data_IF_526658224683
#
_entry.id   IF_526658224683
#
_cell.length_a   1.000
_cell.length_b   1.000
_cell.length_c   1.000
_cell.angle_alpha   90.00
_cell.angle_beta   90.00
_cell.angle_gamma   90.00
#
_symmetry.space_group_name_H-M   'P 1'
#
loop_
_entity.id
_entity.type
_entity.pdbx_description
1 polymer ?
#
# COMPACT_ATOMS: atom_id res chain seq x y z
N UNK A 1 -10.50 -1.01 6.20
CA UNK A 1 -10.21 0.27 7.10
C UNK A 1 -10.90 1.91 6.64
N UNK A 2 -10.35 2.13 5.43
CA UNK A 2 -10.32 3.43 5.14
C UNK A 2 -12.18 3.54 4.49
N UNK A 3 -12.90 2.89 4.38
CA UNK A 3 -14.09 3.20 4.00
C UNK A 3 -15.21 3.15 5.52
N UNK A 4 -14.59 2.33 6.74
CA UNK A 4 -15.48 2.27 7.83
C UNK A 4 -14.57 3.60 8.65
N UNK A 5 -13.13 3.96 8.13
CA UNK A 5 -12.99 5.17 9.07
C UNK A 5 -12.70 6.41 8.13
N UNK A 6 -13.55 7.37 8.22
CA UNK A 6 -13.79 8.79 7.61
C UNK A 6 -14.81 8.51 6.27
N UNK A 7 -15.68 7.32 6.08
CA UNK A 7 -16.56 7.51 4.96
C UNK A 7 -16.03 7.62 3.55
N UNK A 8 -16.85 7.72 2.97
CA UNK A 8 -16.10 8.11 0.90
C UNK A 8 -15.74 9.28 1.15
N UNK A 9 -16.11 10.64 1.97
CA UNK A 9 -15.52 12.02 1.46
C UNK A 9 -14.09 11.68 2.21
N UNK A 10 -13.58 11.05 3.34
CA UNK A 10 -11.86 10.75 3.62
C UNK A 10 -11.33 10.34 2.62
N UNK A 11 -12.11 9.28 1.84
CA UNK A 11 -11.16 8.42 0.94
C UNK A 11 -10.92 8.86 -0.33
N UNK A 12 -12.13 10.15 -0.72
CA UNK A 12 -11.60 10.90 -1.71
C UNK A 12 -10.81 12.12 -1.86
N UNK A 13 -11.50 12.84 -0.58
CA UNK A 13 -10.41 14.27 -0.40
C UNK A 13 -8.87 14.02 -0.20
N UNK A 14 -9.60 12.99 0.73
CA UNK A 14 -7.88 12.80 1.43
C UNK A 14 -7.04 11.84 0.72
N UNK A 15 -7.11 11.34 -0.78
CA UNK A 15 -6.24 11.28 -1.54
C UNK A 15 -5.76 12.18 -2.26
N UNK A 16 -6.50 13.19 -2.33
CA UNK A 16 -6.06 14.59 -3.27
C UNK A 16 -5.38 14.72 -2.35
N UNK A 17 -5.33 15.87 -1.25
CA UNK A 17 -4.69 16.14 -0.57
C UNK A 17 -3.06 15.12 0.15
N UNK A 18 -3.36 13.63 0.59
CA UNK A 18 -1.72 13.20 0.42
C UNK A 18 -0.78 13.06 -1.40
N UNK A 19 -1.96 13.31 -2.20
CA UNK A 19 -0.97 12.89 -3.31
C UNK A 19 -0.21 14.68 -3.92
N UNK A 20 -1.16 16.05 -3.28
CA UNK A 20 -0.38 16.94 -3.29
C UNK A 20 0.90 16.74 -2.54
N UNK A 21 0.82 16.09 -1.17
CA UNK A 21 1.89 16.65 -0.56
C UNK A 21 3.20 15.76 -1.03
N UNK A 22 2.27 14.06 -0.95
CA UNK A 22 3.49 13.20 -1.88
C UNK A 22 3.59 13.91 -3.23
N UNK A 23 3.06 14.34 -3.69
CA UNK A 23 3.99 15.36 -5.03
C UNK A 23 5.00 15.96 -4.95
N UNK A 24 5.00 17.22 -3.60
CA UNK A 24 5.90 17.91 -3.37
C UNK A 24 7.43 16.81 -2.54
N UNK A 25 6.90 16.21 -1.59
CA UNK A 25 8.50 15.45 -1.97
C UNK A 25 9.06 14.78 -3.15
N UNK A 26 7.93 14.44 -3.70
CA UNK A 26 8.53 13.53 -5.59
C UNK A 26 9.50 14.69 -5.62
N UNK A 27 9.01 15.93 -6.02
CA UNK A 27 9.58 16.77 -6.88
C UNK A 27 11.00 17.01 -6.06
N UNK A 28 10.88 17.14 -4.98
CA UNK A 28 12.04 17.51 -4.03
C UNK A 28 13.05 16.07 -4.86
N UNK A 29 12.93 14.99 -4.27
CA UNK A 29 13.55 13.74 -4.31
C UNK A 29 14.13 13.69 -6.35
N UNK A 30 13.06 14.05 -7.15
CA UNK A 30 13.56 14.44 -8.22
C UNK A 30 14.94 15.54 -8.49
N UNK A 31 14.48 16.66 -7.94
CA UNK A 31 15.32 17.93 -7.91
C UNK A 31 16.86 16.84 -7.38
N UNK A 32 17.11 16.04 -6.39
CA UNK A 32 18.16 15.72 -5.76
C UNK A 32 18.89 14.85 -6.89
N UNK A 33 17.87 14.03 -7.53
CA UNK A 33 18.11 12.93 -8.28
C UNK A 33 19.08 13.75 -9.74
N UNK A 34 18.68 15.10 -10.10
CA UNK A 34 18.89 15.25 -11.14
C UNK A 34 20.58 16.35 -11.04
N UNK A 35 20.23 17.21 -9.50
CA UNK A 35 21.62 17.28 -9.14
C UNK A 35 22.52 16.11 -8.60
N UNK A 36 22.13 14.76 -8.53
CA UNK A 36 23.58 13.95 -8.15
C UNK A 36 23.27 12.67 -8.64
N UNK A 37 23.01 12.80 -10.14
CA UNK A 37 22.90 11.44 -10.80
C UNK A 37 23.37 10.17 -10.65
N UNK A 38 23.62 9.34 -9.21
CA UNK A 38 24.38 8.52 -8.43
C UNK A 38 23.45 7.16 -8.18
N UNK A 39 24.17 6.13 -9.06
CA UNK A 39 23.39 4.77 -8.77
C UNK A 39 23.64 4.23 -7.18
N UNK A 40 23.00 4.73 -6.40
CA UNK A 40 23.33 4.54 -5.13
C UNK A 40 22.71 5.42 -3.92
N UNK A 41 21.35 5.54 -3.52
CA UNK A 41 20.67 5.66 -3.05
C UNK A 41 20.64 6.35 -2.11
N UNK A 42 19.21 6.53 -0.97
CA UNK A 42 19.02 7.57 -0.24
C UNK A 42 20.24 8.12 0.84
N UNK A 43 21.29 6.56 0.92
CA UNK A 43 22.16 6.80 2.21
C UNK A 43 23.16 7.90 1.36
N UNK A 44 23.62 7.90 0.19
CA UNK A 44 24.43 8.71 -0.50
C UNK A 44 24.01 10.16 -0.12
N UNK A 45 22.63 10.78 -0.93
CA UNK A 45 22.29 11.97 -0.69
C UNK A 45 21.91 12.36 0.62
N UNK A 46 21.44 11.63 1.70
CA UNK A 46 21.71 12.17 3.14
C UNK A 46 22.90 12.32 3.56
N UNK A 47 23.83 11.28 3.22
CA UNK A 47 25.43 11.96 3.61
C UNK A 47 26.08 13.27 3.05
N UNK A 48 25.69 13.66 1.72
CA UNK A 48 25.31 14.93 1.19
C UNK A 48 25.47 16.22 1.47
N UNK A 49 23.98 15.87 1.61
CA UNK A 49 23.40 17.04 2.06
C UNK A 49 23.02 17.22 3.77
N UNK A 50 23.85 16.30 4.10
CA UNK A 50 24.19 16.68 5.70
C UNK A 50 25.26 17.34 6.32
N UNK A 51 25.88 17.02 5.33
CA UNK A 51 27.62 17.85 5.96
C UNK A 51 28.52 16.83 6.28
N UNK A 52 30.02 17.28 6.68
CA UNK A 52 31.07 16.39 6.65
C UNK A 52 30.75 15.71 8.21
N UNK A 53 30.54 16.34 9.36
CA UNK A 53 30.61 15.76 10.31
C UNK A 53 28.97 15.22 10.85
N UNK A 54 27.88 15.12 10.22
CA UNK A 54 26.71 14.39 10.21
C UNK A 54 26.09 13.61 9.10
N UNK A 55 27.33 13.03 8.12
CA UNK A 55 27.03 12.64 7.11
C UNK A 55 27.01 11.08 7.59
N UNK A 56 27.75 10.83 8.64
CA UNK A 56 27.45 8.77 8.57
C UNK A 56 26.30 8.70 9.71
N UNK A 57 26.07 10.02 10.09
CA UNK A 57 24.59 9.55 11.36
C UNK A 57 23.16 9.35 10.33
N UNK A 58 23.19 10.36 9.37
CA UNK A 58 22.21 11.28 8.70
C UNK A 58 21.81 9.72 7.79
N UNK A 59 23.29 9.27 7.16
CA UNK A 59 22.76 7.80 5.92
C UNK A 59 22.88 6.65 6.86
N UNK A 60 23.15 6.51 8.31
CA UNK A 60 22.76 5.49 9.04
C UNK A 60 21.36 5.29 9.39
N UNK A 61 20.89 6.86 9.72
CA UNK A 61 19.26 6.37 10.07
C UNK A 61 18.37 6.40 8.77
N UNK A 62 18.61 6.99 7.87
CA UNK A 62 18.01 7.21 6.77
C UNK A 62 17.68 5.44 6.26
N UNK A 63 19.11 4.61 6.47
CA UNK A 63 19.57 3.67 5.80
C UNK A 63 18.27 2.48 6.72
N UNK A 64 18.44 2.55 7.75
CA UNK A 64 18.03 1.90 8.76
C UNK A 64 16.25 1.92 8.81
N UNK A 65 15.59 3.41 8.73
CA UNK A 65 14.63 3.56 8.38
C UNK A 65 14.07 3.22 6.81
N UNK A 66 14.64 2.92 6.14
CA UNK A 66 14.66 2.14 4.79
C UNK A 66 14.39 0.98 4.63
N UNK A 67 15.37 0.10 5.09
CA UNK A 67 15.42 -1.28 5.66
C UNK A 67 13.91 -2.01 6.42
N UNK A 68 13.92 -0.65 7.68
CA UNK A 68 12.91 -1.43 8.55
C UNK A 68 11.18 -1.21 7.55
N UNK A 69 11.21 0.27 6.57
CA UNK A 69 10.44 0.20 5.74
C UNK A 69 9.87 -0.70 5.07
N UNK A 70 11.21 -1.21 4.03
CA UNK A 70 10.82 -2.31 3.13
C UNK A 70 10.40 -3.70 3.44
N UNK A 71 10.93 -4.16 5.07
CA UNK A 71 10.74 -5.04 5.76
C UNK A 71 9.08 -5.25 6.01
N UNK A 72 8.48 -3.89 6.59
CA UNK A 72 7.25 -3.89 7.02
C UNK A 72 6.71 -3.48 5.76
N UNK A 73 6.56 -3.49 4.60
CA UNK A 73 5.88 -3.17 3.71
C UNK A 73 5.77 -4.93 3.00
N UNK A 74 6.62 -5.27 3.09
CA UNK A 74 6.50 -7.09 2.20
C UNK A 74 5.66 -7.84 3.28
N UNK A 75 6.01 -7.70 4.41
CA UNK A 75 5.32 -8.19 5.60
C UNK A 75 4.07 -7.79 5.50
N UNK A 76 3.08 -6.65 5.88
CA UNK A 76 1.88 -6.09 5.54
C UNK A 76 1.63 -7.20 4.03
N UNK A 77 2.08 -6.83 2.76
CA UNK A 77 1.41 -6.95 1.71
C UNK A 77 1.27 -8.50 1.74
N UNK A 78 2.21 -9.25 2.20
CA UNK A 78 2.19 -10.97 2.22
C UNK A 78 0.82 -11.14 3.43
N UNK A 79 1.13 -10.48 4.68
CA UNK A 79 -0.51 -10.69 5.38
C UNK A 79 -1.54 -10.42 4.88
N UNK A 80 -1.91 -9.30 3.90
CA UNK A 80 -3.14 -8.80 3.62
C UNK A 80 -3.67 -10.21 2.12
N UNK A 81 -2.41 -10.61 1.71
CA UNK A 81 -2.80 -11.44 1.01
C UNK A 81 -3.17 -13.31 1.48
N UNK A 82 -2.77 -13.17 2.60
CA UNK A 82 -3.21 -14.41 3.50
C UNK A 82 -5.02 -14.18 3.86
N UNK A 83 -4.82 -12.93 4.13
CA UNK A 83 -6.19 -12.56 4.53
C UNK A 83 -7.50 -12.52 3.23
N UNK A 84 -6.54 -12.49 2.15
CA UNK A 84 -7.46 -12.62 0.67
C UNK A 84 -7.95 -14.00 0.75
N UNK A 85 -6.75 -15.01 0.81
CA UNK A 85 -7.06 -16.02 0.88
C UNK A 85 -8.27 -16.61 1.60
N UNK A 86 -7.84 -16.27 2.70
CA UNK A 86 -8.84 -16.64 3.84
C UNK A 86 -10.31 -15.97 3.87
N UNK A 87 -10.78 -15.39 3.07
CA UNK A 87 -11.86 -14.54 2.71
C UNK A 87 -12.22 -15.31 1.39
N UNK A 88 -11.48 -15.80 0.58
CA UNK A 88 -11.97 -16.69 -0.72
C UNK A 88 -12.41 -17.91 -0.02
N UNK A 89 -11.79 -18.57 0.58
CA UNK A 89 -11.99 -20.13 1.69
C UNK A 89 -13.23 -19.89 2.12
N UNK A 90 -13.66 -18.57 3.00
CA UNK A 90 -14.90 -18.17 3.81
C UNK A 90 -15.85 -18.28 2.83
N UNK A 91 -15.62 -17.62 1.42
CA UNK A 91 -16.62 -17.36 0.44
C UNK A 91 -16.78 -18.73 -0.35
N UNK A 92 -16.02 -19.51 -0.54
CA UNK A 92 -16.10 -21.20 -1.49
C UNK A 92 -16.68 -22.36 -0.66
N UNK A 93 -16.55 -21.81 0.78
CA UNK A 93 -17.25 -23.10 1.88
C UNK A 93 -18.66 -22.69 2.44
N UNK A 94 -18.89 -21.93 1.57
CA UNK A 94 -20.32 -21.36 2.14
C UNK A 94 -20.98 -20.31 2.69
N UNK A 95 -19.97 -19.65 2.91
CA UNK A 95 -20.44 -18.30 3.38
C UNK A 95 -21.31 -17.43 2.70
N UNK A 96 -21.16 -17.30 1.07
CA UNK A 96 -21.80 -16.67 0.38
C UNK A 96 -23.43 -16.70 0.58
N UNK A 97 -23.79 -18.14 1.09
CA UNK A 97 -25.30 -18.78 1.37
C UNK A 97 -25.68 -18.77 2.60
N UNK A 98 -25.09 -17.57 3.52
CA UNK A 98 -25.49 -17.59 4.87
C UNK A 98 -25.11 -19.46 5.47
N UNK A 99 -24.67 -20.51 5.20
CA UNK A 99 -23.99 -21.54 5.82
C UNK A 99 -22.62 -21.67 6.11
N UNK A 100 -22.41 -20.69 7.45
CA UNK A 100 -21.47 -21.07 8.45
C UNK A 100 -19.76 -21.66 7.47
N UNK A 101 -19.51 -20.60 6.80
CA UNK A 101 -18.10 -20.63 5.70
C UNK A 101 -17.16 -20.68 6.71
N UNK A 102 -16.01 -21.70 6.63
CA UNK A 102 -14.89 -22.02 7.12
C UNK A 102 -14.25 -20.57 7.42
N UNK A 103 -14.28 -20.13 8.54
CA UNK A 103 -13.10 -19.46 8.83
C UNK A 103 -12.08 -20.01 9.33
N UNK A 104 -10.64 -19.69 8.80
CA UNK A 104 -9.72 -19.99 9.34
C UNK A 104 -9.44 -19.57 10.68
N UNK A 105 -8.59 -20.34 11.37
CA UNK A 105 -8.36 -20.24 12.96
C UNK A 105 -6.65 -19.16 12.74
N UNK A 106 -6.98 -18.10 13.46
CA UNK A 106 -5.68 -17.36 13.77
C UNK A 106 -4.05 -18.28 13.65
N UNK A 107 -3.81 -19.87 13.70
CA UNK A 107 -2.91 -20.60 13.06
C UNK A 107 -2.62 -21.08 12.06
N UNK A 108 -3.84 -20.91 11.36
CA UNK A 108 -3.84 -21.79 9.92
C UNK A 108 -3.09 -20.08 9.34
N UNK A 109 -4.07 -18.80 9.20
CA UNK A 109 -3.48 -17.61 8.97
C UNK A 109 -1.87 -17.96 9.12
N UNK A 110 -1.47 -17.55 10.57
CA UNK A 110 0.06 -17.38 10.44
C UNK A 110 0.88 -18.43 9.40
N UNK A 111 -0.03 -19.87 9.41
CA UNK A 111 0.52 -20.56 8.33
C UNK A 111 0.51 -20.41 6.81
N UNK A 112 -0.48 -20.17 6.44
CA UNK A 112 -0.80 -19.57 4.99
C UNK A 112 0.09 -18.14 4.67
N UNK A 113 0.31 -17.45 5.98
CA UNK A 113 1.38 -15.98 5.69
C UNK A 113 3.10 -16.68 5.68
N UNK A 114 3.41 -17.70 6.24
CA UNK A 114 4.37 -18.39 6.32
C UNK A 114 4.79 -18.47 5.10
N UNK A 115 3.79 -19.24 4.69
CA UNK A 115 3.75 -20.17 3.41
C UNK A 115 4.57 -19.43 1.89
N UNK A 116 3.29 -17.78 1.86
CA UNK A 116 3.40 -17.10 0.85
C UNK A 116 4.99 -16.28 1.45
N UNK A 117 5.01 -16.09 2.58
CA UNK A 117 6.60 -15.57 2.72
C UNK A 117 8.11 -16.51 2.21
N UNK A 118 7.85 -17.22 2.62
CA UNK A 118 8.62 -18.00 1.95
C UNK A 118 8.52 -18.66 0.49
N UNK A 119 8.16 -18.70 -0.13
CA UNK A 119 7.50 -18.40 -1.55
C UNK A 119 7.79 -17.43 -2.38
N UNK A 120 7.63 -16.26 -1.81
CA UNK A 120 7.98 -15.03 -2.17
C UNK A 120 9.93 -14.68 -2.10
N UNK A 121 10.39 -15.64 -0.74
CA UNK A 121 11.69 -15.79 -0.85
C UNK A 121 12.25 -15.94 -1.89
N UNK A 122 11.93 -17.27 -2.07
CA UNK A 122 11.99 -18.52 -3.58
C UNK A 122 11.77 -17.59 -4.62
N UNK A 123 10.81 -17.03 -5.19
CA UNK A 123 10.74 -15.99 -6.51
C UNK A 123 11.99 -14.96 -6.43
N UNK A 124 12.22 -14.03 -5.02
CA UNK A 124 13.28 -13.30 -5.09
C UNK A 124 14.95 -13.89 -5.29
N UNK A 125 14.74 -14.75 -4.97
CA UNK A 125 15.89 -15.76 -5.15
C UNK A 125 16.23 -15.96 -6.90
N UNK A 126 15.19 -16.17 -7.26
CA UNK A 126 15.64 -16.07 -8.83
C UNK A 126 16.16 -15.06 -9.61
N UNK A 127 16.73 -15.46 -10.78
CA UNK A 127 17.48 -14.89 -11.82
C UNK A 127 16.59 -13.17 -11.87
N UNK A 128 16.75 -11.87 -11.60
CA UNK A 128 16.58 -10.89 -12.34
C UNK A 128 15.65 -10.66 -13.38
N UNK A 129 16.01 -11.93 -14.60
CA UNK A 129 15.23 -11.74 -15.71
C UNK A 129 13.71 -12.43 -15.31
N UNK A 130 13.72 -13.36 -14.75
CA UNK A 130 12.24 -13.82 -14.16
C UNK A 130 11.68 -12.79 -13.36
N UNK A 131 12.21 -12.62 -12.68
CA UNK A 131 11.66 -11.04 -11.48
C UNK A 131 11.09 -10.02 -12.70
N UNK A 132 11.54 -9.03 -13.40
CA UNK A 132 11.23 -8.50 -14.71
C UNK A 132 10.11 -9.32 -15.28
N UNK A 133 9.56 -10.41 -15.85
CA UNK A 133 8.61 -10.54 -16.50
C UNK A 133 7.47 -10.85 -15.95
N UNK A 134 7.57 -11.68 -14.39
CA UNK A 134 6.84 -11.89 -13.14
C UNK A 134 6.16 -10.28 -13.21
N UNK A 135 7.08 -9.16 -13.10
CA UNK A 135 6.58 -8.14 -12.47
C UNK A 135 5.91 -7.43 -13.22
N UNK A 136 6.50 -7.59 -15.10
CA UNK A 136 5.69 -7.08 -15.87
C UNK A 136 3.69 -7.71 -16.42
N UNK A 137 3.90 -9.10 -16.18
CA UNK A 137 2.83 -9.92 -15.94
C UNK A 137 1.88 -9.64 -15.10
N UNK A 138 2.43 -8.69 -13.78
CA UNK A 138 1.72 -8.27 -12.56
C UNK A 138 1.31 -6.72 -12.80
N UNK A 139 1.59 -6.73 -13.32
CA UNK A 139 1.34 -5.13 -14.17
C UNK A 139 0.49 -5.09 -15.16
N UNK A 140 0.44 -5.95 -16.06
CA UNK A 140 -0.61 -5.89 -16.83
C UNK A 140 -1.83 -6.53 -16.46
N UNK A 141 -1.65 -7.64 -15.55
CA UNK A 141 -2.86 -7.89 -14.58
C UNK A 141 -3.88 -7.03 -14.05
N UNK A 142 -2.74 -6.20 -13.25
CA UNK A 142 -3.17 -5.07 -12.81
C UNK A 142 -4.31 -4.00 -13.47
N UNK A 143 -3.27 -3.68 -14.34
CA UNK A 143 -4.50 -2.79 -14.94
C UNK A 143 -5.59 -3.27 -15.78
N UNK A 144 -5.67 -4.73 -16.05
CA UNK A 144 -6.61 -4.89 -16.37
C UNK A 144 -7.74 -5.23 -15.81
N UNK A 145 -7.36 -5.57 -14.71
CA UNK A 145 -8.10 -5.67 -13.33
C UNK A 145 -9.16 -4.13 -13.38
N UNK A 146 -7.95 -3.27 -13.00
CA UNK A 146 -8.96 -1.98 -12.80
C UNK A 146 -10.10 -2.02 -13.88
N UNK A 147 -9.35 -2.10 -15.55
CA UNK A 147 -10.70 -1.57 -16.19
C UNK A 147 -11.59 -2.67 -16.37
N UNK A 148 -11.36 -4.03 -16.28
CA UNK A 148 -12.46 -4.77 -15.71
C UNK A 148 -13.67 -3.92 -14.53
N UNK A 149 -12.99 -4.01 -13.05
CA UNK A 149 -13.38 -3.36 -11.87
C UNK A 149 -14.43 -1.67 -12.36
N UNK A 150 -13.88 -1.19 -13.36
CA UNK A 150 -14.25 0.32 -13.94
C UNK A 150 -15.53 -0.19 -15.00
N UNK A 151 -15.68 -1.21 -15.50
CA UNK A 151 -16.32 -1.80 -15.93
C UNK A 151 -17.92 -2.62 -15.35
N UNK A 152 -17.46 -3.01 -14.65
CA UNK A 152 -18.50 -4.40 -13.75
C UNK A 152 -19.29 -3.93 -12.82
N UNK A 153 -18.14 -2.64 -12.14
CA UNK A 153 -19.08 -2.40 -11.12
C UNK A 153 -20.10 -1.66 -11.37
N UNK A 154 -20.05 -0.43 -12.33
CA UNK A 154 -21.54 0.38 -12.54
C UNK A 154 -22.33 -0.51 -13.83
N UNK A 155 -21.97 -1.63 -14.47
CA UNK A 155 -22.91 -2.45 -14.90
C UNK A 155 -23.90 -3.00 -14.41
N UNK A 156 -23.42 -4.15 -13.01
CA UNK A 156 -23.89 -4.41 -12.14
C UNK A 156 -24.25 -4.16 -10.73
N UNK A 157 -24.17 -2.95 -10.49
CA UNK A 157 -24.53 -2.05 -9.21
C UNK A 157 -25.99 -1.65 -9.25
N UNK A 158 -26.92 -2.23 -8.09
CA UNK A 158 -28.30 -2.05 -8.44
C UNK A 158 -28.70 -0.40 -8.00
N UNK A 159 -27.70 -0.02 -7.11
CA UNK A 159 -27.61 1.00 -6.26
C UNK A 159 -26.51 2.10 -6.59
N UNK A 160 -26.70 3.18 -6.63
CA UNK A 160 -25.49 4.43 -6.78
C UNK A 160 -25.26 5.11 -5.95
N UNK A 161 -24.57 4.98 -5.08
CA UNK A 161 -24.56 6.10 -4.06
C UNK A 161 -24.17 7.78 -4.64
N UNK A 162 -25.25 8.67 -4.29
CA UNK A 162 -25.24 9.93 -4.66
C UNK A 162 -24.21 10.62 -4.45
N UNK A 163 -24.21 11.82 -5.23
CA UNK A 163 -22.49 12.37 -5.28
C UNK A 163 -22.77 13.03 -3.87
N UNK A 164 -23.61 13.91 -3.32
CA UNK A 164 -23.51 14.19 -1.84
C UNK A 164 -23.04 13.10 -1.07
N UNK A 165 -23.51 12.29 -0.80
CA UNK A 165 -22.60 10.42 -0.02
C UNK A 165 -21.38 10.60 -0.32
N UNK A 166 -21.15 10.86 -1.65
CA UNK A 166 -19.33 10.38 -1.61
C UNK A 166 -18.51 11.61 -1.16
N UNK A 167 -18.95 13.14 -1.41
CA UNK A 167 -18.05 14.11 -0.62
C UNK A 167 -18.41 14.80 0.60
N UNK A 168 -19.64 14.24 1.28
CA UNK A 168 -19.93 14.71 2.43
C UNK A 168 -20.13 13.84 3.24
N UNK A 169 -20.01 12.33 3.28
CA UNK A 169 -20.60 11.07 3.99
C UNK A 169 -19.18 11.04 4.79
N UNK A 170 -19.32 11.47 6.20
CA UNK A 170 -17.96 11.47 6.58
C UNK A 170 -18.64 10.49 8.10
N UNK A 171 -18.04 9.20 8.00
CA UNK A 171 -18.08 7.58 8.88
C UNK A 171 -17.58 7.77 10.07
N UNK A 172 -18.56 8.69 10.89
CA UNK A 172 -17.76 8.81 12.60
C UNK A 172 -18.31 7.22 13.34
N UNK A 173 -18.94 6.32 12.94
CA UNK A 173 -19.48 5.34 13.61
C UNK A 173 -19.01 4.52 13.19
N UNK A 174 -17.56 4.42 14.10
CA UNK A 174 -16.17 3.55 13.86
C UNK A 174 -16.26 1.77 14.56
N UNK A 175 -17.49 2.04 15.70
CA UNK A 175 -17.12 0.31 15.71
C UNK A 175 -16.44 0.61 17.36
N UNK A 176 -15.46 1.08 17.59
CA UNK A 176 -14.08 1.76 18.37
C UNK A 176 -14.15 2.79 19.16
N UNK A 177 -15.45 3.35 19.62
CA UNK A 177 -15.92 4.48 19.84
C UNK A 177 -14.69 5.78 20.30
N UNK A 178 -13.98 5.85 19.36
CA UNK A 178 -13.34 6.98 18.75
C UNK A 178 -14.28 8.01 18.19
N UNK A 179 -14.39 8.84 19.02
CA UNK A 179 -15.44 10.54 18.46
C UNK A 179 -14.84 11.25 18.27
N UNK A 180 -13.08 11.40 18.11
CA UNK A 180 -12.83 12.48 17.41
C UNK A 180 -12.64 12.47 15.75
N UNK A 181 -12.97 13.57 15.05
CA UNK A 181 -13.39 13.51 13.70
C UNK A 181 -11.66 14.13 13.45
N UNK A 182 -10.86 14.68 13.90
CA UNK A 182 -9.33 14.79 13.33
C UNK A 182 -8.98 13.60 13.38
N UNK A 183 -9.03 12.58 14.51
CA UNK A 183 -8.28 10.99 14.71
C UNK A 183 -8.73 10.19 13.62
N UNK A 184 -10.00 10.16 13.32
CA UNK A 184 -10.79 9.34 12.22
C UNK A 184 -10.25 9.72 11.02
N UNK A 185 -10.06 11.20 10.60
CA UNK A 185 -9.15 11.66 9.13
C UNK A 185 -8.40 11.49 9.17
N UNK A 186 -6.99 11.55 10.20
CA UNK A 186 -6.05 11.03 10.30
C UNK A 186 -5.97 9.23 10.08
N UNK A 187 -6.82 8.66 10.08
CA UNK A 187 -6.46 6.85 10.56
C UNK A 187 -7.13 6.49 9.04
N UNK A 188 -7.93 7.46 8.44
CA UNK A 188 -8.31 7.21 6.81
C UNK A 188 -7.35 7.84 5.65
N UNK A 189 -6.89 8.87 6.18
CA UNK A 189 -5.59 9.58 5.35
C UNK A 189 -4.35 8.20 4.99
N UNK A 190 -4.43 7.36 6.04
CA UNK A 190 -3.35 6.58 6.18
C UNK A 190 -3.57 5.32 5.28
N UNK A 191 -4.37 5.08 4.68
CA UNK A 191 -4.71 4.27 3.67
C UNK A 191 -4.63 4.96 2.59
N UNK A 192 -4.95 6.14 2.31
CA UNK A 192 -4.49 6.44 1.38
C UNK A 192 -3.22 6.93 0.92
N UNK A 193 -2.16 7.32 1.80
CA UNK A 193 -0.84 7.31 1.92
C UNK A 193 -0.10 5.72 1.37
N UNK A 194 -0.88 4.61 2.36
CA UNK A 194 -0.14 3.19 1.93
C UNK A 194 -0.18 2.97 0.65
N UNK A 195 -1.66 3.06 -0.40
CA UNK A 195 -1.75 3.23 -1.43
C UNK A 195 -0.87 3.65 -2.57
N UNK A 196 0.37 4.98 -1.73
CA UNK A 196 0.91 5.96 -2.61
C UNK A 196 2.18 5.78 -2.53
N UNK A 197 2.41 4.71 -1.46
CA UNK A 197 4.40 3.90 -1.42
C UNK A 197 4.57 3.86 -2.84
N UNK A 198 5.52 4.04 -3.09
CA UNK A 198 7.02 2.96 -4.06
C UNK A 198 7.65 4.41 -4.97
N UNK A 199 7.31 5.51 -5.24
CA UNK A 199 7.57 6.48 -5.90
C UNK A 199 9.25 6.63 -5.57
N UNK A 200 9.90 5.86 -4.49
CA UNK A 200 11.09 6.25 -4.11
C UNK A 200 12.16 4.67 -4.72
N UNK A 201 11.40 4.20 -5.33
CA UNK A 201 11.89 2.58 -5.79
C UNK A 201 12.06 3.14 -7.43
N UNK A 202 11.83 4.20 -8.22
CA UNK A 202 11.85 4.60 -9.29
C UNK A 202 13.42 5.49 -9.02
N UNK A 203 13.81 5.90 -8.10
CA UNK A 203 15.18 6.74 -7.52
C UNK A 203 16.10 5.91 -7.62
N UNK A 204 15.41 4.89 -6.71
CA UNK A 204 16.20 3.53 -7.02
C UNK A 204 16.89 2.98 -8.08
N UNK A 205 16.68 3.46 -9.45
CA UNK A 205 16.33 2.88 -10.18
C UNK A 205 17.29 3.42 -11.03
N UNK A 206 17.57 5.07 -11.07
CA UNK A 206 18.14 5.84 -11.23
C UNK A 206 19.72 5.50 -12.01
N UNK A 207 19.94 5.40 -13.31
CA UNK A 207 21.24 5.26 -13.88
C UNK A 207 21.31 6.57 -14.72
#
# INVERSE_FOLDING_TARGET
MGLRYGGPASMTLGWLVVAAFNGCVALSTAEICSAYPTSGGLYYWSAKLAGKDWAPLASWVTGWFNIVGQLAATTSVDFSLAQLVQVTLLLGTGGANGGGGYMASKYVLLAIYGAILVLHGLINSLPVHWLSWVGQLGAFWNAAGVIVLLILIPTVATERASVEFVFTHFNTDNGMGIHNKVYILAVGLLVSQYTMLGYDTSAHMVK
#
